data_IF_765940275615
#
_entry.id   IF_765940275615
#
_cell.length_a   1.000
_cell.length_b   1.000
_cell.length_c   1.000
_cell.angle_alpha   90.00
_cell.angle_beta   90.00
_cell.angle_gamma   90.00
#
_symmetry.space_group_name_H-M   'P 1'
#
loop_
_entity.id
_entity.type
_entity.pdbx_description
1 polymer ?
#
# COMPACT_ATOMS: atom_id res chain seq x y z
N UNK A 1 12.98 -13.17 3.59
CA UNK A 1 11.63 -13.32 3.50
C UNK A 1 11.21 -13.26 2.12
N UNK A 2 10.56 -14.69 1.68
CA UNK A 2 9.86 -14.10 0.59
C UNK A 2 8.32 -14.20 0.54
N UNK A 3 7.69 -14.67 1.66
CA UNK A 3 6.19 -14.55 1.99
C UNK A 3 5.89 -13.91 2.58
N UNK A 4 4.23 -13.46 2.56
CA UNK A 4 3.69 -12.86 3.18
C UNK A 4 3.15 -13.54 4.95
N UNK A 5 2.94 -12.91 5.77
CA UNK A 5 2.27 -13.12 6.94
C UNK A 5 1.02 -13.85 6.75
N UNK A 6 0.46 -14.33 7.77
CA UNK A 6 -1.03 -14.43 7.83
C UNK A 6 -1.87 -13.84 7.70
N UNK A 7 -2.84 -13.37 7.17
CA UNK A 7 -3.59 -11.72 6.90
C UNK A 7 -3.35 -10.55 5.54
N UNK A 8 -1.90 -11.02 5.02
CA UNK A 8 -1.14 -10.78 4.00
C UNK A 8 -1.18 -10.74 2.86
N UNK A 9 -1.44 -9.86 1.80
CA UNK A 9 -1.16 -10.88 0.54
C UNK A 9 -0.29 -9.37 -0.25
N UNK A 10 0.45 -10.53 -1.30
CA UNK A 10 1.52 -9.71 -2.36
C UNK A 10 0.80 -9.27 -3.18
N UNK A 11 0.30 -8.23 -3.67
CA UNK A 11 -0.26 -7.45 -4.70
C UNK A 11 1.02 -7.00 -5.50
N UNK A 12 1.95 -6.85 -5.65
CA UNK A 12 2.81 -6.20 -6.62
C UNK A 12 4.38 -6.50 -6.54
N UNK A 13 4.64 -6.84 -7.75
CA UNK A 13 6.17 -7.37 -7.70
C UNK A 13 6.82 -7.07 -8.76
N UNK A 14 8.29 -6.42 -8.99
CA UNK A 14 8.73 -6.10 -10.07
C UNK A 14 9.28 -7.50 -11.16
N UNK A 15 9.70 -7.22 -12.02
CA UNK A 15 10.38 -8.19 -12.98
C UNK A 15 11.28 -9.17 -12.86
N UNK A 16 12.24 -9.07 -11.51
CA UNK A 16 12.71 -9.57 -10.72
C UNK A 16 12.04 -10.51 -9.78
N UNK A 17 10.84 -10.52 -9.39
CA UNK A 17 9.64 -11.34 -8.58
C UNK A 17 10.44 -10.88 -7.05
N UNK A 18 10.78 -9.31 -6.91
CA UNK A 18 10.38 -9.36 -6.00
C UNK A 18 9.50 -8.27 -5.25
N UNK A 19 9.15 -8.15 -4.14
CA UNK A 19 7.78 -7.91 -3.78
C UNK A 19 8.03 -6.39 -3.71
N UNK A 20 7.01 -5.47 -4.33
CA UNK A 20 6.88 -4.12 -4.22
C UNK A 20 5.61 -4.09 -3.44
N UNK A 21 5.06 -4.76 -3.09
CA UNK A 21 3.72 -4.05 -2.72
C UNK A 21 2.68 -5.20 -1.73
N UNK A 22 1.99 -4.81 -0.40
CA UNK A 22 1.08 -5.68 0.32
C UNK A 22 0.42 -5.18 0.66
N UNK A 23 -1.06 -6.00 0.33
CA UNK A 23 -2.10 -5.43 0.91
C UNK A 23 -2.35 -5.98 2.39
N UNK A 24 -3.40 -5.54 3.09
CA UNK A 24 -4.14 -6.79 3.89
C UNK A 24 -5.23 -7.03 3.91
N UNK A 25 -5.97 -8.25 4.07
CA UNK A 25 -7.46 -8.99 4.40
C UNK A 25 -8.35 -8.37 5.39
N UNK A 26 -7.49 -8.20 6.65
CA UNK A 26 -8.58 -8.10 7.88
C UNK A 26 -8.11 -6.64 8.48
N UNK A 27 -7.45 -5.68 7.95
CA UNK A 27 -7.85 -4.13 8.04
C UNK A 27 -8.64 -3.31 7.05
N UNK A 28 -9.40 -2.52 7.09
CA UNK A 28 -10.25 -1.80 6.22
C UNK A 28 -9.19 -1.01 5.66
N UNK A 29 -8.33 -0.49 5.57
CA UNK A 29 -6.89 0.23 5.51
C UNK A 29 -5.61 -0.58 5.82
N UNK A 30 -5.01 -1.28 4.37
CA UNK A 30 -3.58 -1.46 5.02
C UNK A 30 -3.15 -1.51 3.61
N UNK A 31 -2.00 -0.85 2.87
CA UNK A 31 -1.26 -1.10 2.06
C UNK A 31 0.23 -0.51 2.19
N UNK A 32 0.76 -1.59 1.69
CA UNK A 32 2.41 -1.38 2.23
C UNK A 32 3.61 -1.38 0.71
N UNK A 33 4.32 -0.46 0.62
CA UNK A 33 4.89 -0.47 -0.64
C UNK A 33 6.65 -0.28 -0.34
N UNK A 34 7.18 -0.95 -1.24
CA UNK A 34 8.10 -0.96 -1.00
C UNK A 34 9.30 0.77 -1.18
N UNK A 35 8.40 1.30 -2.48
CA UNK A 35 8.87 2.25 -2.99
C UNK A 35 9.06 3.58 -2.59
N UNK A 36 9.42 4.73 -2.85
CA UNK A 36 9.35 5.70 -2.01
C UNK A 36 8.24 6.66 -3.03
N UNK A 37 6.94 6.57 -2.51
CA UNK A 37 5.65 7.15 -3.14
C UNK A 37 5.81 8.64 -3.50
N UNK A 38 6.10 9.49 -1.93
CA UNK A 38 6.79 10.69 -1.89
C UNK A 38 7.45 11.30 -2.66
N UNK A 39 8.47 10.49 -3.20
CA UNK A 39 9.21 10.99 -4.53
C UNK A 39 9.04 11.58 -5.65
N UNK A 40 7.60 10.17 -5.84
CA UNK A 40 7.19 10.70 -6.92
C UNK A 40 6.12 11.79 -7.38
N UNK A 41 5.83 12.76 -6.36
CA UNK A 41 5.10 13.73 -6.27
C UNK A 41 3.96 14.07 -7.90
N UNK A 42 4.92 14.08 -8.67
CA UNK A 42 3.86 14.27 -10.25
C UNK A 42 3.51 13.05 -10.88
N UNK A 43 3.65 11.65 -10.39
CA UNK A 43 3.00 10.51 -10.73
C UNK A 43 1.74 10.37 -10.19
N UNK A 44 0.68 10.39 -11.08
CA UNK A 44 -0.44 10.68 -10.56
C UNK A 44 -1.19 9.28 -9.46
N UNK A 45 -0.69 7.85 -9.82
CA UNK A 45 -1.16 7.23 -9.29
C UNK A 45 -0.49 6.93 -7.52
N UNK A 46 0.55 7.59 -7.70
CA UNK A 46 1.53 7.65 -6.51
C UNK A 46 0.65 8.83 -5.55
N UNK A 47 0.31 9.71 -6.26
CA UNK A 47 -0.84 10.38 -5.02
C UNK A 47 -1.89 10.39 -4.86
N UNK A 48 -2.66 9.26 -5.79
CA UNK A 48 -3.81 8.23 -5.30
C UNK A 48 -3.75 7.72 -4.36
N UNK A 49 -2.41 6.70 -4.17
CA UNK A 49 -1.65 5.65 -2.97
C UNK A 49 -2.06 6.97 -1.52
N UNK A 50 -1.17 8.31 -1.21
CA UNK A 50 -1.03 8.83 -0.37
C UNK A 50 -2.69 9.55 0.08
N UNK A 51 -3.37 9.72 -1.17
CA UNK A 51 -4.81 10.34 -1.16
C UNK A 51 -5.98 9.12 -0.55
N UNK A 52 -5.36 7.78 -0.89
CA UNK A 52 -6.16 6.95 0.14
C UNK A 52 -5.96 6.51 1.19
N UNK A 53 -4.68 6.72 2.04
CA UNK A 53 -4.20 6.75 2.98
C UNK A 53 -5.08 8.18 4.21
N UNK A 54 -4.88 9.09 3.13
CA UNK A 54 -5.99 10.26 4.26
C UNK A 54 -7.10 10.17 4.40
N UNK A 55 -7.90 9.76 3.41
CA UNK A 55 -9.38 9.42 3.25
C UNK A 55 -9.65 8.43 4.22
N UNK A 56 -8.61 7.16 4.01
CA UNK A 56 -8.78 5.78 5.10
C UNK A 56 -8.82 6.42 6.73
N UNK A 57 -7.94 7.50 7.19
CA UNK A 57 -7.61 8.19 7.94
C UNK A 57 -8.62 8.73 8.88
N UNK A 58 -9.27 9.56 7.50
CA UNK A 58 -10.58 10.74 8.00
C UNK A 58 -11.66 9.47 8.33
N UNK A 59 -11.83 8.50 7.51
CA UNK A 59 -13.15 7.42 8.27
C UNK A 59 -13.13 7.10 9.50
N UNK A 60 -11.59 6.57 9.72
CA UNK A 60 -11.11 5.90 11.17
C UNK A 60 -11.75 6.98 12.19
N UNK A 61 -11.42 7.70 11.78
CA UNK A 61 -11.89 9.15 13.15
C UNK A 61 -13.39 9.77 12.91
N UNK A 62 -14.09 9.54 11.95
CA UNK A 62 -15.72 9.57 11.88
C UNK A 62 -16.41 8.23 12.81
N UNK A 63 -15.78 7.35 12.64
CA UNK A 63 -16.92 6.03 13.34
C UNK A 63 -15.99 5.98 14.69
#
# INVERSE_FOLDING_TARGET
VQEAGEGIEIVARDREGLVQGIESRDHDFLIGVQWHPEWLIFNRPQQRLIRALVEAARQRQAG
#
